data_IF_880543845751
#
_entry.id   IF_880543845751
#
_cell.length_a   1.000
_cell.length_b   1.000
_cell.length_c   1.000
_cell.angle_alpha   90.00
_cell.angle_beta   90.00
_cell.angle_gamma   90.00
#
_symmetry.space_group_name_H-M   'P 1'
#
loop_
_entity.id
_entity.type
_entity.pdbx_description
1 polymer ?
#
# COMPACT_ATOMS: atom_id res chain seq x y z
N UNK A 1 21.34 5.40 -3.75
CA UNK A 1 19.71 5.78 -3.86
C UNK A 1 19.21 6.39 -5.14
N UNK A 2 17.95 5.81 -5.62
CA UNK A 2 17.38 5.91 -6.71
C UNK A 2 15.99 6.38 -6.58
N UNK A 3 15.73 7.15 -6.95
CA UNK A 3 13.64 7.33 -7.57
C UNK A 3 13.14 6.32 -7.79
N UNK A 4 11.27 6.45 -6.96
CA UNK A 4 10.42 5.16 -7.53
C UNK A 4 10.55 6.15 -9.00
N UNK A 5 9.50 5.14 -9.89
CA UNK A 5 9.62 4.00 -9.77
C UNK A 5 11.51 2.93 -9.95
N UNK A 6 11.45 1.73 -9.55
CA UNK A 6 12.66 1.82 -10.11
C UNK A 6 13.04 1.36 -11.36
N UNK A 7 12.35 1.12 -12.05
CA UNK A 7 12.37 1.19 -13.73
C UNK A 7 10.84 1.00 -13.88
N UNK A 8 10.64 1.14 -15.68
CA UNK A 8 9.23 0.54 -16.10
C UNK A 8 9.04 -0.35 -16.29
N UNK A 9 10.03 -1.04 -16.63
CA UNK A 9 10.28 -2.80 -16.91
C UNK A 9 10.39 -3.75 -16.03
N UNK A 10 10.15 -4.74 -15.90
CA UNK A 10 10.46 -6.05 -14.50
C UNK A 10 11.99 -5.88 -14.82
N UNK A 11 12.27 -6.57 -15.74
CA UNK A 11 13.61 -7.04 -16.85
C UNK A 11 14.96 -5.83 -16.21
N UNK A 12 14.43 -5.09 -16.13
CA UNK A 12 15.24 -3.67 -15.95
C UNK A 12 15.55 -3.51 -14.34
N UNK A 13 14.26 -3.50 -13.71
CA UNK A 13 14.59 -3.79 -12.24
C UNK A 13 14.92 -4.97 -11.94
N UNK A 14 14.88 -5.69 -12.54
CA UNK A 14 15.88 -7.30 -11.80
C UNK A 14 17.30 -7.64 -12.13
N UNK A 15 17.65 -6.70 -13.84
CA UNK A 15 19.17 -6.49 -13.81
C UNK A 15 19.94 -5.21 -12.44
N UNK A 16 19.04 -4.57 -12.41
CA UNK A 16 19.39 -3.19 -11.29
C UNK A 16 19.64 -4.34 -10.17
N UNK A 17 18.77 -5.07 -8.92
CA UNK A 17 18.34 -5.60 -8.22
C UNK A 17 20.37 -6.51 -8.26
N UNK A 18 20.11 -7.60 -9.36
CA UNK A 18 21.32 -8.46 -9.73
C UNK A 18 22.84 -7.68 -9.75
N UNK A 19 22.98 -6.57 -10.36
CA UNK A 19 23.85 -5.55 -10.33
C UNK A 19 24.25 -5.26 -8.62
N UNK A 20 22.99 -4.71 -8.18
CA UNK A 20 23.60 -4.14 -6.45
C UNK A 20 23.57 -5.18 -5.54
N UNK A 21 23.17 -6.60 -5.59
CA UNK A 21 23.36 -7.97 -5.13
C UNK A 21 25.02 -8.45 -5.36
N UNK A 22 25.89 -8.23 -6.43
CA UNK A 22 26.96 -8.24 -7.28
C UNK A 22 28.02 -7.65 -6.59
N UNK A 23 27.32 -6.23 -5.78
CA UNK A 23 28.40 -5.08 -5.09
C UNK A 23 27.45 -4.54 -3.94
N UNK A 24 27.79 -5.52 -3.03
CA UNK A 24 27.43 -5.10 -1.48
C UNK A 24 28.30 -4.50 -1.01
N UNK A 25 29.42 -4.18 -1.22
CA UNK A 25 30.16 -2.83 -0.46
C UNK A 25 29.52 -1.57 -1.19
N UNK A 26 28.03 -1.72 -1.90
CA UNK A 26 27.42 -0.24 -2.27
C UNK A 26 26.27 -0.35 -1.72
N UNK A 27 25.87 0.57 -1.00
CA UNK A 27 24.89 0.82 -0.38
C UNK A 27 23.95 0.98 -1.14
N UNK A 28 22.73 -0.26 -1.63
CA UNK A 28 21.55 0.54 -2.57
C UNK A 28 20.44 0.90 -1.96
N UNK A 29 19.18 2.08 -2.51
CA UNK A 29 18.06 1.95 -2.38
C UNK A 29 17.42 2.70 -3.30
N UNK A 30 15.89 2.41 -2.84
CA UNK A 30 14.92 3.07 -3.55
C UNK A 30 14.13 4.10 -2.57
N UNK A 31 13.81 5.42 -3.30
CA UNK A 31 13.09 6.39 -2.28
C UNK A 31 11.60 5.91 -1.93
N UNK A 32 11.24 5.04 -1.30
CA UNK A 32 9.96 4.97 -0.89
C UNK A 32 9.77 5.60 0.29
N UNK A 33 9.42 6.74 0.23
CA UNK A 33 9.09 7.63 1.82
C UNK A 33 8.28 7.39 2.51
N UNK A 34 7.28 7.00 2.11
CA UNK A 34 6.03 6.84 3.19
C UNK A 34 6.52 5.55 3.91
N UNK A 35 7.63 4.91 3.59
CA UNK A 35 8.19 3.61 4.86
C UNK A 35 8.45 4.37 6.00
N UNK A 36 8.65 5.48 5.97
CA UNK A 36 9.12 6.26 7.43
C UNK A 36 8.19 7.54 7.70
N UNK A 37 6.70 6.97 6.81
CA UNK A 37 5.92 8.14 7.37
C UNK A 37 5.49 7.09 8.80
N UNK A 38 5.09 7.86 10.18
CA UNK A 38 5.20 7.16 11.53
C UNK A 38 3.50 6.78 11.15
N UNK A 39 2.36 7.02 10.76
CA UNK A 39 1.08 6.34 10.67
C UNK A 39 1.37 5.19 10.00
N UNK A 40 2.38 5.09 8.85
CA UNK A 40 2.04 3.54 8.09
C UNK A 40 3.11 2.90 8.77
N UNK A 41 3.98 2.96 9.19
CA UNK A 41 5.27 2.57 10.29
C UNK A 41 4.68 1.86 11.83
N UNK A 42 3.42 2.94 12.10
CA UNK A 42 2.58 1.85 13.33
C UNK A 42 1.67 0.92 13.14
N UNK A 43 0.66 0.79 11.81
CA UNK A 43 0.30 0.57 10.92
C UNK A 43 0.45 -1.09 11.02
N UNK A 44 1.97 -0.97 10.15
CA UNK A 44 3.06 -2.39 10.09
C UNK A 44 2.99 -3.02 11.73
N UNK A 45 3.41 -2.16 12.61
CA UNK A 45 3.86 -2.65 13.77
C UNK A 45 2.78 -3.47 14.50
N UNK A 46 1.28 -2.90 14.11
CA UNK A 46 0.57 -3.95 15.01
C UNK A 46 0.04 -4.88 13.88
N UNK A 47 0.44 -4.81 13.10
CA UNK A 47 -0.13 -6.19 11.98
C UNK A 47 1.38 -7.07 12.49
N UNK A 48 2.49 -6.70 12.11
CA UNK A 48 3.48 -7.64 12.17
C UNK A 48 3.99 -8.40 13.81
N UNK A 49 3.02 -7.81 14.88
CA UNK A 49 3.90 -8.01 16.06
C UNK A 49 2.82 -9.28 16.83
N UNK A 50 1.29 -9.11 15.90
CA UNK A 50 0.87 -10.48 15.78
C UNK A 50 -0.86 -10.05 16.83
N UNK A 51 -0.62 -8.45 17.20
CA UNK A 51 -2.18 -7.67 17.64
C UNK A 51 -3.25 -7.95 17.08
N UNK A 52 -3.41 -7.98 15.35
CA UNK A 52 -4.39 -8.12 14.85
C UNK A 52 -4.69 -9.50 14.63
N UNK A 53 -4.05 -10.27 14.97
CA UNK A 53 -4.02 -11.64 14.83
C UNK A 53 -4.09 -12.12 13.42
N UNK A 54 -4.04 -13.56 12.99
CA UNK A 54 -3.90 -13.64 11.15
C UNK A 54 -4.98 -12.63 10.54
N UNK A 55 -4.02 -12.42 9.49
CA UNK A 55 -4.68 -11.23 8.39
C UNK A 55 -5.58 -12.24 8.15
N UNK A 56 -7.23 -11.72 8.00
CA UNK A 56 -8.20 -12.00 7.13
C UNK A 56 -8.65 -10.79 5.78
N UNK A 57 -8.63 -10.22 5.94
CA UNK A 57 -8.83 -9.44 4.89
C UNK A 57 -8.30 -8.20 5.29
N UNK A 58 -7.48 -7.66 3.26
CA UNK A 58 -7.41 -5.94 3.24
C UNK A 58 -7.95 -5.40 2.22
N UNK A 59 -8.36 -3.88 2.67
CA UNK A 59 -8.72 -2.70 1.59
C UNK A 59 -8.57 -2.14 1.11
N UNK A 60 -8.13 -1.46 0.21
CA UNK A 60 -7.38 -0.23 0.10
C UNK A 60 -8.05 1.10 -0.55
N UNK A 61 -8.87 1.90 -0.26
CA UNK A 61 -9.44 2.68 -2.00
C UNK A 61 -8.41 3.75 -1.52
N UNK A 62 -7.46 4.41 -2.70
CA UNK A 62 -6.62 5.47 -3.21
C UNK A 62 -6.97 6.21 -4.19
N UNK A 63 -8.05 6.70 -4.22
CA UNK A 63 -8.60 7.29 -5.29
C UNK A 63 -8.30 9.16 -5.59
N UNK A 64 -7.71 9.35 -4.35
CA UNK A 64 -7.43 10.80 -3.85
C UNK A 64 -6.28 11.42 -5.29
N UNK A 65 -5.68 10.18 -6.08
CA UNK A 65 -5.05 11.17 -6.87
C UNK A 65 -5.24 11.91 -8.70
N UNK A 66 -6.56 12.71 -8.09
CA UNK A 66 -6.94 13.60 -9.20
C UNK A 66 -6.18 14.02 -10.16
N UNK A 67 -6.25 13.88 -11.38
CA UNK A 67 -5.83 14.24 -12.03
C UNK A 67 -6.37 14.90 -13.51
N UNK A 68 -6.13 16.03 -14.01
CA UNK A 68 -6.77 16.84 -15.27
C UNK A 68 -6.20 16.02 -16.48
N UNK A 69 -6.53 16.82 -17.73
CA UNK A 69 -5.98 16.60 -18.77
C UNK A 69 -4.40 16.93 -18.89
N UNK A 70 -4.64 18.30 -18.36
CA UNK A 70 -3.61 19.52 -18.82
C UNK A 70 -2.30 18.22 -17.65
N UNK A 71 -2.68 17.98 -16.64
CA UNK A 71 -1.03 17.60 -16.01
C UNK A 71 -0.56 16.32 -17.11
N UNK A 72 -1.52 15.48 -17.88
CA UNK A 72 -1.30 14.47 -19.12
C UNK A 72 -0.49 15.40 -20.05
N UNK A 73 -0.81 16.23 -20.99
CA UNK A 73 -1.01 16.97 -21.76
C UNK A 73 0.75 17.86 -21.38
N UNK A 74 1.46 17.32 -19.92
CA UNK A 74 2.37 18.84 -19.67
C UNK A 74 3.50 18.12 -20.23
N UNK A 75 3.80 16.98 -20.76
CA UNK A 75 4.64 16.46 -21.35
C UNK A 75 4.79 14.90 -21.94
N UNK A 76 5.22 14.97 -23.09
CA UNK A 76 4.92 14.36 -24.20
C UNK A 76 5.38 12.50 -23.79
N UNK A 77 6.12 12.30 -22.80
CA UNK A 77 6.70 11.07 -22.08
C UNK A 77 5.44 10.56 -21.18
N UNK A 78 4.79 11.87 -20.71
CA UNK A 78 3.53 11.19 -19.40
C UNK A 78 2.67 10.35 -20.14
N UNK A 79 1.83 9.30 -19.11
CA UNK A 79 0.86 8.18 -19.41
C UNK A 79 1.19 7.64 -21.08
N UNK A 80 2.56 7.46 -21.13
CA UNK A 80 2.56 6.70 -22.66
C UNK A 80 3.51 5.34 -22.11
N UNK A 81 3.45 4.42 -22.52
CA UNK A 81 3.79 2.90 -22.47
C UNK A 81 5.22 3.08 -23.05
N UNK A 82 5.42 3.75 -23.93
CA UNK A 82 7.20 3.77 -24.55
C UNK A 82 8.03 4.62 -22.86
N UNK A 83 7.27 5.78 -22.66
CA UNK A 83 8.07 7.28 -21.94
C UNK A 83 7.94 6.70 -20.29
N UNK A 84 6.14 6.24 -20.27
CA UNK A 84 6.13 6.38 -18.27
C UNK A 84 6.38 4.45 -18.02
N UNK A 85 5.88 3.88 -19.11
CA UNK A 85 5.68 2.47 -18.76
C UNK A 85 4.94 1.72 -18.08
N UNK A 86 3.70 2.51 -17.99
CA UNK A 86 2.35 2.44 -17.07
C UNK A 86 1.33 4.03 -16.52
N UNK A 87 0.49 3.75 -15.99
CA UNK A 87 -0.25 4.86 -15.70
C UNK A 87 -0.04 5.23 -14.03
N UNK A 88 -1.42 5.05 -13.79
CA UNK A 88 -1.78 5.50 -11.79
C UNK A 88 -0.97 4.47 -11.22
N UNK A 89 -0.84 2.46 -11.57
CA UNK A 89 -0.14 2.29 -10.68
C UNK A 89 1.27 2.62 -10.41
N UNK A 90 1.84 2.53 -11.54
CA UNK A 90 3.43 2.67 -11.99
C UNK A 90 3.59 4.26 -11.31
N UNK A 91 3.29 5.35 -11.55
CA UNK A 91 3.40 6.65 -11.52
C UNK A 91 3.09 7.39 -9.75
N UNK A 92 1.48 6.95 -9.41
CA UNK A 92 0.78 7.71 -8.42
C UNK A 92 0.96 6.66 -7.30
N UNK A 93 0.99 5.38 -7.58
CA UNK A 93 0.53 4.33 -6.32
C UNK A 93 1.65 3.47 -6.47
N UNK A 94 2.77 3.38 -6.52
CA UNK A 94 4.00 2.61 -6.33
C UNK A 94 3.89 2.37 -4.80
N UNK A 95 3.98 3.78 -3.91
CA UNK A 95 4.09 3.99 -2.51
C UNK A 95 2.81 3.01 -1.69
N UNK A 96 1.59 3.29 -2.53
CA UNK A 96 0.72 2.60 -2.07
C UNK A 96 0.77 0.93 -1.85
N UNK A 97 1.07 0.71 -3.23
CA UNK A 97 1.54 -0.99 -3.32
C UNK A 97 2.60 -1.19 -2.43
N UNK A 98 3.62 -0.48 -2.58
CA UNK A 98 4.93 -0.97 -1.86
C UNK A 98 4.72 -1.32 -0.14
N UNK A 99 3.65 -0.24 0.02
CA UNK A 99 2.82 0.17 1.76
C UNK A 99 2.54 -1.30 1.81
N UNK A 100 1.66 -1.63 1.18
CA UNK A 100 0.01 -2.71 1.07
C UNK A 100 1.20 -4.18 1.29
N UNK A 101 2.53 -4.22 0.54
CA UNK A 101 2.77 -5.36 0.69
C UNK A 101 4.27 -5.39 1.83
N UNK A 102 4.54 -4.30 2.44
CA UNK A 102 4.97 -4.40 3.35
C UNK A 102 4.29 -4.48 4.47
N UNK A 103 2.99 -3.49 4.89
CA UNK A 103 2.19 -4.21 6.01
C UNK A 103 2.15 -5.50 6.19
N UNK A 104 0.76 -6.06 4.96
CA UNK A 104 0.47 -7.16 4.62
C UNK A 104 1.22 -8.14 4.44
N UNK A 105 2.17 -8.28 3.70
CA UNK A 105 2.89 -9.43 3.29
C UNK A 105 2.52 -9.82 1.53
N UNK A 106 3.36 -9.97 0.86
CA UNK A 106 2.98 -10.16 -0.93
C UNK A 106 1.71 -11.24 -1.10
N UNK A 107 0.91 -11.24 -1.74
CA UNK A 107 0.06 -11.72 -2.44
C UNK A 107 0.13 -12.95 -3.24
N UNK A 108 -0.55 -13.83 -3.32
CA UNK A 108 0.10 -15.27 -4.12
C UNK A 108 -0.60 -15.40 -5.62
N UNK A 109 -1.86 -14.30 -5.60
CA UNK A 109 -1.97 -14.17 -7.13
C UNK A 109 -3.19 -13.24 -7.00
N UNK A 110 -3.38 -12.66 -8.01
CA UNK A 110 -3.82 -11.31 -8.33
C UNK A 110 -4.45 -11.11 -9.58
N UNK A 111 -5.72 -10.80 -9.80
CA UNK A 111 -6.77 -10.99 -10.69
C UNK A 111 -6.83 -9.32 -10.66
N UNK A 112 -7.21 -8.47 -11.62
CA UNK A 112 -7.58 -6.97 -11.65
C UNK A 112 -8.54 -6.54 -13.29
N UNK A 113 -9.49 -5.97 -12.90
CA UNK A 113 -9.90 -5.13 -13.82
C UNK A 113 -9.12 -3.66 -14.65
N UNK A 114 -8.70 -3.17 -15.12
CA UNK A 114 -8.12 -2.11 -15.64
C UNK A 114 -8.51 -1.94 -16.96
N UNK A 115 -8.31 0.12 -16.88
CA UNK A 115 -8.71 0.67 -17.92
C UNK A 115 -8.02 1.78 -18.44
N UNK A 116 -7.56 1.31 -19.15
CA UNK A 116 -7.11 2.40 -20.22
C UNK A 116 -7.61 4.15 -21.29
N UNK A 117 -6.89 4.89 -20.40
CA UNK A 117 -7.83 6.18 -20.71
C UNK A 117 -9.44 6.11 -20.48
N UNK A 118 -9.88 5.54 -19.56
CA UNK A 118 -11.13 5.81 -19.02
C UNK A 118 -12.13 7.08 -19.07
N UNK A 119 -10.93 7.84 -17.73
CA UNK A 119 -11.10 9.34 -18.05
C UNK A 119 -10.29 10.62 -18.74
N UNK A 120 -9.25 9.71 -18.83
CA UNK A 120 -8.60 11.30 -20.02
C UNK A 120 -7.67 10.47 -21.71
N UNK A 121 -7.50 11.28 -22.45
CA UNK A 121 -6.88 10.78 -23.07
C UNK A 121 -5.69 10.32 -23.38
N UNK A 122 -5.39 9.33 -22.75
CA UNK A 122 -3.70 8.59 -22.43
C UNK A 122 -4.04 7.08 -22.62
N UNK A 123 -2.76 6.74 -22.87
CA UNK A 123 -2.81 4.89 -23.16
C UNK A 123 -2.80 4.24 -22.05
N UNK A 124 -2.44 4.73 -21.33
CA UNK A 124 -1.57 3.84 -20.03
C UNK A 124 -3.13 3.58 -19.04
N UNK A 125 -3.32 2.93 -17.51
CA UNK A 125 -4.41 3.12 -16.87
C UNK A 125 -4.27 3.79 -16.32
N UNK A 126 -5.93 4.49 -15.83
CA UNK A 126 -5.92 5.59 -14.98
C UNK A 126 -7.15 5.19 -13.81
N UNK A 127 -8.06 3.98 -14.18
CA UNK A 127 -8.82 3.21 -13.78
C UNK A 127 -8.58 1.68 -13.17
N UNK A 128 -8.60 1.36 -11.83
CA UNK A 128 -8.21 -0.06 -11.69
C UNK A 128 -8.86 -0.44 -10.44
N UNK A 129 -9.53 -1.84 -10.53
CA UNK A 129 -9.42 -2.33 -9.07
C UNK A 129 -9.05 -3.95 -9.57
N UNK A 130 -8.20 -3.98 -8.66
CA UNK A 130 -7.61 -5.13 -8.50
C UNK A 130 -7.95 -5.98 -7.16
N UNK A 131 -8.35 -7.51 -7.14
CA UNK A 131 -8.20 -8.41 -6.12
C UNK A 131 -7.03 -9.27 -5.73
N UNK A 132 -7.00 -9.81 -4.99
CA UNK A 132 -5.85 -10.64 -4.13
C UNK A 132 -5.90 -11.38 -3.31
N UNK A 133 -5.04 -12.47 -3.20
CA UNK A 133 -5.41 -13.70 -2.25
C UNK A 133 -4.28 -13.81 -2.02
N UNK A 134 -3.78 -14.30 -0.60
CA UNK A 134 -2.68 -14.64 -0.04
C UNK A 134 -2.71 -15.87 0.63
N UNK A 135 -1.49 -16.50 1.42
CA UNK A 135 -1.17 -17.82 1.24
C UNK A 135 -2.25 -18.43 2.26
N UNK A 136 -2.13 -17.53 3.19
CA UNK A 136 -3.29 -18.21 4.38
C UNK A 136 -4.90 -18.20 4.12
N UNK A 137 -4.99 -17.83 2.77
CA UNK A 137 -6.61 -17.44 2.55
C UNK A 137 -7.04 -16.13 2.72
N UNK A 138 -6.27 -15.02 3.46
CA UNK A 138 -7.16 -13.25 3.64
C UNK A 138 -6.76 -13.48 1.74
N UNK A 139 -7.69 -12.33 1.62
CA UNK A 139 -7.85 -11.71 0.70
C UNK A 139 -8.07 -9.72 0.99
N UNK A 140 -7.42 -9.32 -0.69
CA UNK A 140 -7.45 -8.01 -0.86
C UNK A 140 -8.54 -7.76 -1.67
N UNK A 141 -8.38 -6.13 -1.44
CA UNK A 141 -9.35 -5.34 -3.12
C UNK A 141 -8.51 -4.05 -2.55
N UNK A 142 -7.80 -3.79 -3.97
CA UNK A 142 -7.39 -2.91 -4.38
C UNK A 142 -7.93 -1.37 -5.23
N UNK A 143 -8.47 -0.47 -5.26
CA UNK A 143 -8.99 0.06 -5.93
C UNK A 143 -8.28 1.78 -5.81
N UNK A 144 -8.59 1.91 -7.59
CA UNK A 144 -7.45 3.26 -7.64
C UNK A 144 -7.66 3.98 -8.98
N UNK A 145 -7.34 5.30 -8.73
CA UNK A 145 -8.42 6.34 -10.24
C UNK A 145 -7.58 7.36 -9.96
N UNK A 146 -7.56 8.18 -10.83
CA UNK A 146 -6.86 9.49 -11.68
C UNK A 146 -7.94 10.59 -11.21
N UNK A 147 -9.13 9.71 -12.04
CA UNK A 147 -10.47 10.40 -12.39
C UNK A 147 -11.78 10.61 -11.46
N UNK A 148 -11.58 10.25 -10.22
CA UNK A 148 -12.19 10.55 -9.12
C UNK A 148 -12.16 11.97 -8.01
N UNK A 149 -13.29 12.36 -8.50
CA UNK A 149 -13.25 14.05 -7.09
C UNK A 149 -14.45 14.12 -6.81
N UNK A 150 -14.70 14.26 -5.27
CA UNK A 150 -13.42 13.75 -4.57
C UNK A 150 -12.96 12.65 -4.51
N UNK A 151 -11.49 11.95 -4.14
CA UNK A 151 -11.52 11.20 -4.39
C UNK A 151 -11.29 10.96 -2.36
N UNK A 152 -10.88 9.02 -2.60
CA UNK A 152 -10.55 8.51 -0.89
C UNK A 152 -9.28 8.08 -0.72
N UNK A 153 -8.65 7.88 0.15
CA UNK A 153 -7.53 7.24 0.91
C UNK A 153 -7.42 6.44 1.87
N UNK A 154 -8.16 5.09 1.72
CA UNK A 154 -8.51 4.60 2.62
C UNK A 154 -7.97 2.99 2.59
N UNK A 155 -7.05 2.66 4.11
CA UNK A 155 -6.49 1.09 4.12
C UNK A 155 -7.14 0.95 5.53
N UNK A 156 -7.63 -0.42 5.31
CA UNK A 156 -8.57 -1.33 6.07
C UNK A 156 -7.50 -2.63 6.25
N UNK A 157 -7.02 -2.90 7.07
CA UNK A 157 -6.86 -4.48 7.06
C UNK A 157 -7.60 -5.38 8.38
N UNK A 158 -8.29 -6.04 8.41
CA UNK A 158 -9.21 -7.17 9.78
C UNK A 158 -8.15 -8.33 9.26
N UNK A 159 -7.53 -8.20 10.76
CA UNK A 159 -7.41 -9.56 11.17
C UNK A 159 -8.44 -10.26 12.31
N UNK A 160 -7.89 -11.41 12.79
CA UNK A 160 -8.40 -12.37 13.73
C UNK A 160 -8.93 -11.90 15.22
N UNK A 161 -8.02 -10.77 15.79
CA UNK A 161 -8.48 -10.15 16.82
C UNK A 161 -8.63 -8.98 17.02
N UNK A 162 -8.96 -7.97 15.42
CA UNK A 162 -9.20 -6.63 15.37
C UNK A 162 -9.31 -5.99 13.87
N UNK A 163 -9.29 -4.72 13.77
CA UNK A 163 -8.94 -4.16 12.93
C UNK A 163 -8.56 -2.80 12.98
N UNK A 164 -7.83 -2.74 12.09
CA UNK A 164 -7.17 -1.15 11.79
C UNK A 164 -7.37 -0.18 10.41
N UNK A 165 -7.68 0.76 10.91
CA UNK A 165 -8.51 1.53 9.99
C UNK A 165 -7.44 2.90 9.58
N UNK A 166 -6.69 2.93 8.37
CA UNK A 166 -5.95 4.22 8.47
C UNK A 166 -6.74 4.62 7.09
N UNK A 167 -7.76 6.27 7.80
CA UNK A 167 -7.95 6.55 6.98
C UNK A 167 -7.32 8.84 6.64
N UNK A 168 -7.16 8.74 5.68
CA UNK A 168 -6.05 10.12 5.08
C UNK A 168 -4.71 9.77 6.38
N UNK A 169 -4.68 10.80 7.80
CA UNK A 169 -4.08 10.78 8.62
C UNK A 169 -4.24 10.55 9.55
N UNK A 170 -5.10 9.77 9.97
CA UNK A 170 -5.88 8.50 10.78
C UNK A 170 -5.31 7.29 11.22
N UNK A 171 -4.98 6.69 12.36
CA UNK A 171 -4.70 5.27 12.79
C UNK A 171 -6.01 5.12 13.56
N UNK A 172 -6.73 4.50 13.42
CA UNK A 172 -7.77 3.49 14.25
C UNK A 172 -7.41 2.37 14.38
N UNK A 173 -7.43 1.69 15.48
CA UNK A 173 -7.18 0.39 15.91
C UNK A 173 -8.50 -0.07 16.71
N UNK A 174 -9.33 -1.07 16.52
CA UNK A 174 -10.33 -2.16 16.55
C UNK A 174 -10.17 -3.36 17.27
N UNK A 175 -9.82 -3.56 18.36
CA UNK A 175 -9.44 -4.64 18.78
C UNK A 175 -10.67 -5.12 19.18
N UNK A 176 -10.62 -6.53 19.53
CA UNK A 176 -11.23 -7.79 19.89
C UNK A 176 -11.15 -8.49 21.28
N UNK A 177 -12.05 -8.17 22.36
CA UNK A 177 -11.82 -8.98 23.66
C UNK A 177 -11.53 -10.42 23.57
N UNK A 178 -11.81 -10.89 22.42
CA UNK A 178 -11.80 -12.47 22.09
C UNK A 178 -11.41 -12.66 20.91
N UNK A 179 -10.47 -13.66 20.23
CA UNK A 179 -10.36 -14.17 18.42
C UNK A 179 -11.50 -14.47 18.23
N UNK A 180 -11.82 -14.10 16.83
CA UNK A 180 -13.10 -14.27 16.17
C UNK A 180 -12.88 -15.71 15.94
N UNK A 181 -12.30 -16.28 15.26
CA UNK A 181 -11.80 -18.12 15.26
C UNK A 181 -12.20 -18.63 16.33
N UNK A 182 -12.23 -18.21 17.87
CA UNK A 182 -12.56 -18.89 19.09
C UNK A 182 -13.97 -18.34 19.16
N UNK A 183 -14.42 -17.19 19.47
CA UNK A 183 -15.63 -16.71 19.50
C UNK A 183 -16.56 -17.40 18.69
N UNK A 184 -16.74 -17.84 17.46
CA UNK A 184 -17.17 -18.32 15.91
C UNK A 184 -17.60 -19.56 16.70
N UNK A 185 -16.81 -20.61 17.54
CA UNK A 185 -17.28 -21.95 17.90
C UNK A 185 -17.22 -21.81 18.85
N UNK A 186 -17.23 -20.72 20.22
CA UNK A 186 -17.63 -20.65 21.40
C UNK A 186 -19.33 -20.19 22.09
N UNK A 187 -18.96 -19.31 21.15
CA UNK A 187 -20.33 -18.22 21.44
C UNK A 187 -21.71 -19.53 21.17
N UNK A 188 -22.81 -19.01 22.18
CA UNK A 188 -24.12 -19.72 22.16
C UNK A 188 -25.03 -19.50 20.95
N UNK A 189 -25.00 -17.63 20.57
CA UNK A 189 -25.83 -16.75 20.30
C UNK A 189 -25.29 -16.51 18.58
N UNK A 190 -26.21 -17.08 17.72
CA UNK A 190 -26.00 -17.42 16.22
C UNK A 190 -25.87 -15.29 16.12
N UNK A 191 -26.40 -14.62 16.30
CA UNK A 191 -26.17 -13.46 16.48
C UNK A 191 -25.09 -12.48 16.94
N UNK A 192 -24.18 -12.73 18.26
CA UNK A 192 -23.85 -11.92 19.07
C UNK A 192 -22.19 -11.65 18.60
N UNK A 193 -21.87 -10.69 18.45
CA UNK A 193 -20.47 -10.38 18.08
C UNK A 193 -19.39 -10.38 19.31
N UNK A 194 -17.69 -10.59 18.86
CA UNK A 194 -17.11 -10.09 20.30
C UNK A 194 -17.61 -8.68 20.44
N UNK A 195 -17.03 -8.38 21.71
CA UNK A 195 -16.77 -7.24 22.24
C UNK A 195 -15.90 -6.49 22.03
N UNK A 196 -15.60 -5.12 21.59
CA UNK A 196 -14.37 -4.54 21.16
C UNK A 196 -14.11 -3.64 21.75
N UNK A 197 -12.79 -2.87 21.39
CA UNK A 197 -12.18 -1.93 22.09
C UNK A 197 -11.54 -0.48 21.22
N UNK A 198 -12.27 0.06 21.42
CA UNK A 198 -11.50 0.97 20.74
C UNK A 198 -9.88 1.35 21.27
N UNK A 199 -9.22 1.36 20.67
CA UNK A 199 -7.57 2.01 20.77
C UNK A 199 -7.09 3.42 20.02
N UNK A 200 -6.97 4.59 20.37
CA UNK A 200 -6.70 5.43 19.72
C UNK A 200 -5.20 5.01 19.84
N UNK A 201 -5.01 5.45 18.45
CA UNK A 201 -3.31 5.06 17.78
C UNK A 201 -2.87 6.08 17.79
N UNK A 202 -1.87 6.62 18.81
CA UNK A 202 -0.73 8.12 18.54
C UNK A 202 0.34 7.57 17.71
N UNK A 203 0.42 8.11 16.99
CA UNK A 203 1.12 8.59 15.80
C UNK A 203 2.88 9.61 16.07
N UNK A 204 3.82 9.17 16.73
CA UNK A 204 5.03 10.57 16.36
C UNK A 204 5.14 11.58 15.08
N UNK A 205 4.99 12.22 15.80
CA UNK A 205 5.35 13.39 14.60
C UNK A 205 4.81 13.50 13.58
N UNK A 206 5.04 14.04 12.38
CA UNK A 206 4.53 14.30 10.75
C UNK A 206 5.37 13.71 10.15
N UNK A 207 4.79 13.35 8.77
CA UNK A 207 5.30 12.61 8.11
C UNK A 207 6.81 13.11 7.55
N UNK A 208 8.04 12.51 7.25
CA UNK A 208 9.20 13.03 7.13
C UNK A 208 9.64 13.26 5.71
N UNK A 209 8.87 12.52 5.37
CA UNK A 209 9.11 12.34 3.14
C UNK A 209 10.25 12.04 3.39
N UNK A 210 10.81 12.96 2.29
CA UNK A 210 11.86 12.15 1.45
C UNK A 210 13.63 12.41 3.16
N UNK A 211 13.10 13.20 3.53
CA UNK A 211 14.25 13.39 4.29
C UNK A 211 13.91 12.18 5.26
N UNK A 212 13.30 11.84 6.00
CA UNK A 212 12.98 10.44 6.38
C UNK A 212 14.00 9.27 6.04
N UNK A 213 13.90 9.30 4.62
CA UNK A 213 14.78 8.23 3.73
C UNK A 213 16.02 8.58 3.84
N UNK A 214 16.60 9.63 3.72
CA UNK A 214 17.68 10.62 3.43
C UNK A 214 18.52 9.81 4.57
N UNK A 215 17.63 10.14 5.52
CA UNK A 215 18.50 9.94 7.23
C UNK A 215 18.43 8.31 7.75
N UNK A 216 17.95 7.88 7.74
CA UNK A 216 17.67 6.01 7.51
C UNK A 216 18.80 5.50 6.23
N UNK A 217 19.06 5.89 4.98
CA UNK A 217 20.05 5.44 4.43
C UNK A 217 21.06 5.92 5.08
N UNK A 218 21.46 7.19 5.13
CA UNK A 218 23.06 7.54 5.72
C UNK A 218 23.49 6.87 7.05
N UNK A 219 22.28 6.45 8.09
CA UNK A 219 22.43 5.81 9.00
C UNK A 219 22.54 4.09 8.75
N UNK A 220 22.42 3.65 7.64
CA UNK A 220 22.82 2.44 7.41
C UNK A 220 24.03 2.55 6.47
N UNK A 221 24.88 3.47 5.72
CA UNK A 221 26.18 3.80 5.34
C UNK A 221 27.24 3.52 6.48
N UNK A 222 26.33 4.25 7.85
CA UNK A 222 27.54 4.64 9.04
C UNK A 222 27.72 3.34 9.88
#
# INVERSE_FOLDING_TARGET
LGEKPAGIRGKDVLAMNACAEAHPEVTFGIMFNQRTNPLFAKAREIVQSGQLGELVRTSWTITNWYRTQKYYDSGAWRATWSGEGGGVLLNQCPHQLDLWQWICGMPVKVSSHLYCGKWHDIEVEDDVTAYMEFENGATGVFVTSTGDAPGTNRLEVTGTKGKIVCDYNSLNFTELEVDERTWCVTEKSGYKIPNTKQIQVETDGENPHHIGVLNAFVKHIK
#
